data_IF_158293673491
#
_entry.id   IF_158293673491
#
_cell.length_a   1.000
_cell.length_b   1.000
_cell.length_c   1.000
_cell.angle_alpha   90.00
_cell.angle_beta   90.00
_cell.angle_gamma   90.00
#
_symmetry.space_group_name_H-M   'P 1'
#
loop_
_entity.id
_entity.type
_entity.pdbx_description
1 polymer ?
#
# COMPACT_ATOMS: atom_id res chain seq x y z
N UNK A 1 3.10 17.91 -3.31
CA UNK A 1 3.41 16.14 -3.93
C UNK A 1 4.75 15.96 -4.09
N UNK A 2 4.60 14.55 -2.77
CA UNK A 2 5.94 13.63 -2.79
C UNK A 2 6.77 13.40 -4.21
N UNK A 3 7.14 14.08 -4.12
CA UNK A 3 7.73 13.63 -6.08
C UNK A 3 8.76 12.30 -6.07
N UNK A 4 8.16 11.34 -6.35
CA UNK A 4 8.79 9.85 -6.46
C UNK A 4 10.30 10.23 -6.90
N UNK A 5 11.32 9.77 -6.24
CA UNK A 5 12.54 9.91 -6.29
C UNK A 5 13.40 8.27 -6.19
N UNK A 6 13.37 8.25 -7.84
CA UNK A 6 13.93 6.98 -7.89
C UNK A 6 12.35 5.71 -8.73
N UNK A 7 12.70 5.63 -9.93
CA UNK A 7 12.04 4.28 -9.85
C UNK A 7 10.48 3.49 -10.81
N UNK A 8 9.81 4.43 -11.02
CA UNK A 8 8.90 4.83 -11.84
C UNK A 8 7.49 4.19 -11.22
N UNK A 9 6.58 5.32 -11.45
CA UNK A 9 5.36 5.10 -11.48
C UNK A 9 5.04 4.95 -13.03
N UNK A 10 4.81 3.69 -13.67
CA UNK A 10 4.98 3.51 -14.67
C UNK A 10 5.47 4.89 -16.27
N UNK A 11 6.36 4.63 -17.22
CA UNK A 11 6.27 5.34 -18.36
C UNK A 11 5.11 4.80 -19.56
N UNK A 12 4.67 4.13 -19.48
CA UNK A 12 3.30 3.52 -19.72
C UNK A 12 2.12 4.25 -19.77
N UNK A 13 1.59 5.37 -20.96
CA UNK A 13 0.40 5.90 -20.81
C UNK A 13 -0.85 5.16 -20.69
N UNK A 14 -0.74 3.81 -20.97
CA UNK A 14 -1.72 3.21 -20.86
C UNK A 14 -1.37 1.98 -19.15
N UNK A 15 -0.35 2.57 -18.64
CA UNK A 15 -0.73 1.90 -16.63
C UNK A 15 -1.44 1.97 -16.31
N UNK A 16 -2.25 0.76 -15.78
CA UNK A 16 -3.53 0.45 -14.77
C UNK A 16 -3.09 0.06 -13.91
N UNK A 17 -4.40 -0.04 -12.94
CA UNK A 17 -4.11 -0.28 -11.19
C UNK A 17 -3.58 -1.60 -10.93
N UNK A 18 -3.74 -2.49 -12.03
CA UNK A 18 -3.10 -3.51 -11.94
C UNK A 18 -1.58 -3.87 -12.35
N UNK A 19 -1.16 -2.86 -13.16
CA UNK A 19 0.28 -2.34 -13.29
C UNK A 19 0.66 -1.86 -12.17
N UNK A 20 0.58 -0.89 -11.14
CA UNK A 20 0.66 -0.68 -10.02
C UNK A 20 0.62 -1.42 -8.90
N UNK A 21 -0.68 -2.49 -8.85
CA UNK A 21 0.09 -3.14 -7.94
C UNK A 21 0.80 -4.51 -8.54
N UNK A 22 1.03 -4.66 -9.73
CA UNK A 22 2.33 -5.74 -9.62
C UNK A 22 3.52 -4.88 -9.51
N UNK A 23 3.52 -3.89 -9.61
CA UNK A 23 5.08 -3.25 -9.22
C UNK A 23 5.13 -2.99 -7.65
N UNK A 24 3.94 -2.49 -6.93
CA UNK A 24 4.32 -2.70 -5.72
C UNK A 24 4.85 -4.01 -4.84
N UNK A 25 4.27 -4.94 -5.76
CA UNK A 25 4.89 -6.48 -5.42
C UNK A 25 6.16 -6.60 -5.55
N UNK A 26 6.83 -6.01 -6.44
CA UNK A 26 8.18 -6.22 -6.88
C UNK A 26 9.00 -5.58 -6.10
N UNK A 27 8.71 -4.49 -5.34
CA UNK A 27 9.53 -3.50 -4.60
C UNK A 27 9.26 -4.05 -3.16
N UNK A 28 8.15 -4.06 -2.83
CA UNK A 28 8.08 -5.01 -1.19
C UNK A 28 8.80 -6.41 -1.34
N UNK A 29 8.88 -7.29 -2.60
CA UNK A 29 9.67 -8.29 -2.58
C UNK A 29 11.12 -8.37 -2.52
N UNK A 30 11.35 -6.90 -3.22
CA UNK A 30 13.12 -6.46 -2.71
C UNK A 30 13.39 -6.08 -1.34
N UNK A 31 12.59 -5.74 -0.70
CA UNK A 31 12.33 -4.40 0.59
C UNK A 31 13.32 -5.82 1.64
N UNK A 32 13.48 -5.44 2.65
CA UNK A 32 14.02 -6.30 3.89
C UNK A 32 12.89 -5.56 5.07
N UNK A 33 12.46 -4.63 4.92
CA UNK A 33 10.87 -4.05 5.80
C UNK A 33 10.20 -3.25 5.28
N UNK A 34 8.55 -3.01 5.52
CA UNK A 34 7.77 -1.76 5.40
C UNK A 34 7.75 -1.41 6.20
N UNK A 35 7.49 0.18 6.04
CA UNK A 35 6.58 1.22 7.00
C UNK A 35 5.49 1.91 6.54
N UNK A 36 4.81 1.26 7.71
CA UNK A 36 2.99 1.99 7.27
C UNK A 36 2.91 3.42 8.12
N UNK A 37 2.79 4.74 7.71
CA UNK A 37 2.30 5.63 8.09
C UNK A 37 1.23 6.36 8.22
N UNK A 38 0.24 5.71 8.72
CA UNK A 38 -0.95 5.67 9.12
C UNK A 38 -1.54 7.30 9.87
N UNK A 39 -2.35 7.70 9.07
CA UNK A 39 -2.81 8.96 9.15
C UNK A 39 -4.62 9.26 9.45
N UNK A 40 -5.14 10.47 9.57
CA UNK A 40 -6.97 10.46 9.77
C UNK A 40 -7.78 9.83 8.77
N UNK A 41 -7.12 9.93 7.14
CA UNK A 41 -8.22 9.05 6.46
C UNK A 41 -7.30 8.20 6.03
N UNK A 42 -6.34 7.01 6.59
CA UNK A 42 -6.15 5.97 6.15
C UNK A 42 -6.78 5.05 6.49
N UNK A 43 -7.95 4.65 7.20
CA UNK A 43 -8.93 3.70 7.55
C UNK A 43 -10.06 3.89 6.30
N UNK A 44 -10.11 4.99 5.77
CA UNK A 44 -10.75 5.37 4.65
C UNK A 44 -10.50 5.26 3.51
N UNK A 45 -9.15 4.92 3.13
CA UNK A 45 -8.83 5.00 1.33
C UNK A 45 -8.78 3.76 0.74
N UNK A 46 -9.76 4.10 0.13
CA UNK A 46 -10.63 2.91 -1.05
C UNK A 46 -9.61 2.94 -2.52
N UNK A 47 -8.69 4.17 -2.95
CA UNK A 47 -7.80 4.13 -3.93
C UNK A 47 -7.49 2.20 -4.21
N UNK A 48 -7.57 2.58 -5.61
CA UNK A 48 -7.56 1.39 -6.13
C UNK A 48 -8.11 -0.40 -5.96
N UNK A 49 -9.16 -0.35 -5.19
CA UNK A 49 -10.42 -1.05 -5.16
C UNK A 49 -11.15 -1.33 -6.40
N UNK A 50 -11.28 -0.48 -7.22
CA UNK A 50 -12.42 -0.53 -8.10
C UNK A 50 -11.67 -1.39 -9.61
N UNK A 51 -10.96 -2.82 -9.23
CA UNK A 51 -10.52 -3.41 -10.26
C UNK A 51 -11.90 -4.34 -10.64
N UNK A 52 -12.98 -3.36 -11.64
CA UNK A 52 -14.00 -4.56 -12.09
C UNK A 52 -13.37 -6.41 -12.72
N UNK A 53 -12.07 -6.23 -13.05
CA UNK A 53 -12.02 -7.52 -13.66
C UNK A 53 -12.27 -8.74 -12.47
N UNK A 54 -11.81 -8.03 -11.18
CA UNK A 54 -11.56 -9.19 -10.22
C UNK A 54 -13.23 -9.84 -9.84
N UNK A 55 -14.07 -9.42 -10.52
CA UNK A 55 -15.45 -9.49 -10.56
C UNK A 55 -16.41 -10.00 -12.02
N UNK A 56 -15.82 -8.97 -12.41
CA UNK A 56 -16.39 -9.49 -14.43
C UNK A 56 -15.79 -10.45 -15.16
N UNK A 57 -16.26 -10.54 -16.37
CA UNK A 57 -15.90 -11.16 -17.64
C UNK A 57 -15.14 -10.22 -18.41
N UNK A 58 -14.30 -10.90 -18.86
CA UNK A 58 -13.25 -9.91 -20.11
C UNK A 58 -14.44 -9.38 -21.10
N UNK A 59 -14.84 -9.49 -21.57
CA UNK A 59 -15.42 -8.96 -22.28
C UNK A 59 -16.73 -7.74 -21.68
N UNK A 60 -16.62 -7.28 -20.92
CA UNK A 60 -17.65 -6.70 -20.00
C UNK A 60 -16.88 -6.04 -19.42
N UNK A 61 -15.61 -5.73 -19.24
CA UNK A 61 -14.72 -5.28 -18.40
C UNK A 61 -13.91 -4.08 -19.01
N UNK A 62 -14.34 -2.76 -18.70
CA UNK A 62 -13.27 -1.80 -18.96
C UNK A 62 -12.75 -0.69 -17.70
N UNK A 63 -11.59 0.26 -17.77
CA UNK A 63 -10.79 0.42 -16.99
C UNK A 63 -10.02 1.67 -17.71
N UNK A 64 -9.55 2.87 -16.76
CA UNK A 64 -8.83 3.85 -17.03
C UNK A 64 -7.49 3.74 -16.98
N UNK A 65 -6.48 4.38 -17.38
CA UNK A 65 -5.43 3.94 -17.11
C UNK A 65 -5.22 5.06 -15.65
N UNK A 66 -4.43 4.62 -15.04
CA UNK A 66 -3.92 5.53 -13.58
C UNK A 66 -3.56 6.88 -14.03
N UNK A 67 -2.82 7.47 -15.03
CA UNK A 67 -1.99 8.61 -14.88
C UNK A 67 -2.61 9.28 -15.56
N UNK A 68 -3.47 9.22 -16.72
CA UNK A 68 -4.41 9.95 -17.80
C UNK A 68 -5.52 9.91 -18.01
N UNK A 69 -6.40 10.19 -16.69
CA UNK A 69 -7.99 10.18 -16.98
C UNK A 69 -8.65 10.64 -18.02
N UNK A 70 -8.10 11.46 -18.88
CA UNK A 70 -8.49 12.48 -20.12
C UNK A 70 -9.45 11.56 -21.23
N UNK A 71 -8.98 10.42 -21.36
CA UNK A 71 -9.12 9.78 -22.34
C UNK A 71 -9.93 8.72 -22.13
N UNK A 72 -10.62 8.85 -20.88
CA UNK A 72 -11.45 7.64 -20.25
C UNK A 72 -11.32 6.37 -20.14
N UNK A 73 -12.58 5.41 -19.93
CA UNK A 73 -12.56 4.43 -19.59
C UNK A 73 -11.71 3.10 -21.17
N UNK A 74 -11.02 2.20 -20.77
CA UNK A 74 -11.03 1.11 -22.35
C UNK A 74 -10.95 -0.22 -21.51
N UNK A 75 -11.38 -1.19 -22.77
CA UNK A 75 -11.33 -2.46 -22.34
C UNK A 75 -10.07 -3.01 -21.94
N UNK A 76 -10.30 -3.57 -20.49
CA UNK A 76 -9.26 -4.27 -19.88
C UNK A 76 -8.38 -5.27 -20.92
N UNK A 77 -7.25 -5.42 -20.49
CA UNK A 77 -6.12 -5.85 -21.17
C UNK A 77 -5.83 -6.88 -20.53
N UNK A 78 -6.37 -7.53 -19.63
CA UNK A 78 -6.65 -9.10 -18.90
C UNK A 78 -7.15 -9.99 -19.22
N UNK A 79 -7.25 -10.22 -20.61
CA UNK A 79 -8.24 -11.97 -21.09
C UNK A 79 -8.44 -12.89 -19.76
N UNK A 80 -7.49 -13.23 -19.47
CA UNK A 80 -7.04 -14.52 -18.43
C UNK A 80 -6.84 -14.11 -17.14
N UNK A 81 -7.61 -14.41 -15.92
CA UNK A 81 -7.24 -15.18 -14.62
C UNK A 81 -7.11 -16.06 -14.23
N UNK A 82 -5.75 -16.48 -13.39
CA UNK A 82 -5.09 -17.67 -12.88
C UNK A 82 -5.53 -17.18 -11.65
N UNK A 83 -5.82 -18.41 -10.72
CA UNK A 83 -5.55 -18.01 -8.96
C UNK A 83 -4.06 -17.92 -9.00
N UNK A 84 -3.36 -17.51 -8.04
CA UNK A 84 -2.37 -17.34 -7.33
C UNK A 84 -1.98 -18.69 -6.79
N UNK A 85 -0.81 -19.42 -6.92
CA UNK A 85 -0.45 -20.69 -5.95
C UNK A 85 -0.11 -20.01 -4.52
N UNK A 86 0.23 -21.03 -3.98
CA UNK A 86 0.25 -20.63 -2.23
C UNK A 86 1.65 -19.53 -2.31
N UNK A 87 2.61 -19.91 -2.77
CA UNK A 87 3.60 -19.27 -2.85
C UNK A 87 3.74 -18.13 -3.41
N UNK A 88 3.20 -17.57 -4.33
CA UNK A 88 3.14 -16.66 -5.43
C UNK A 88 2.46 -15.67 -4.74
N UNK A 89 2.94 -14.07 -5.81
CA UNK A 89 2.52 -12.49 -4.84
C UNK A 89 1.13 -12.38 -4.69
N UNK A 90 0.74 -12.28 -3.84
CA UNK A 90 -0.88 -11.22 -4.02
C UNK A 90 -0.96 -11.00 -5.62
N UNK A 91 -2.32 -11.64 -5.92
CA UNK A 91 -2.77 -11.42 -7.49
C UNK A 91 -2.93 -9.73 -7.52
N UNK A 92 -2.62 -9.38 -8.65
CA UNK A 92 -2.70 -7.88 -9.16
C UNK A 92 -3.88 -7.97 -9.51
N UNK A 93 -4.97 -8.31 -9.83
CA UNK A 93 -6.42 -8.46 -10.15
C UNK A 93 -7.17 -8.92 -8.93
N UNK A 94 -7.84 -7.45 -8.31
CA UNK A 94 -8.41 -8.01 -7.07
C UNK A 94 -9.34 -6.75 -6.70
N UNK A 95 -9.81 -6.50 -5.23
CA UNK A 95 -10.64 -5.58 -5.36
C UNK A 95 -9.72 -4.79 -4.44
N UNK A 96 -9.03 -5.42 -3.96
CA UNK A 96 -8.19 -4.48 -2.60
C UNK A 96 -7.64 -2.30 -2.89
N UNK A 97 -7.77 -1.94 -2.26
CA UNK A 97 -7.05 -0.38 -2.08
C UNK A 97 -5.67 -0.91 -2.34
N UNK A 98 -4.94 0.22 -3.10
CA UNK A 98 -3.46 0.10 -2.82
C UNK A 98 -3.04 0.20 -1.51
N UNK A 99 -3.20 0.24 -1.14
CA UNK A 99 -2.64 0.10 0.58
C UNK A 99 -2.87 -0.83 1.31
N UNK A 100 -4.55 -1.31 0.98
CA UNK A 100 -4.42 -2.71 1.25
C UNK A 100 -3.60 -4.23 0.87
N UNK A 101 -3.41 -3.87 -0.49
CA UNK A 101 -2.71 -4.49 -1.47
C UNK A 101 -1.07 -4.75 -1.12
N UNK A 102 -0.57 -3.96 -0.94
CA UNK A 102 0.84 -3.60 -0.43
C UNK A 102 0.96 -4.54 1.05
N UNK A 103 0.00 -3.54 2.12
CA UNK A 103 0.09 -4.92 3.29
C UNK A 103 -0.12 -6.20 3.00
N UNK A 104 -1.11 -6.67 2.26
CA UNK A 104 -1.34 -7.89 2.35
C UNK A 104 -0.31 -9.01 1.76
N UNK A 105 0.56 -8.07 0.61
CA UNK A 105 1.71 -8.68 -0.16
C UNK A 105 2.99 -8.44 0.98
N UNK A 106 2.98 -7.77 1.76
CA UNK A 106 4.34 -7.66 2.78
C UNK A 106 3.89 -9.07 4.05
N UNK A 107 2.45 -9.29 4.27
CA UNK A 107 2.00 -10.10 5.04
C UNK A 107 2.46 -11.90 4.65
N UNK A 108 2.24 -11.84 3.05
CA UNK A 108 2.35 -13.04 2.67
C UNK A 108 4.04 -13.38 2.31
N UNK A 109 4.42 -12.37 2.04
CA UNK A 109 6.18 -12.71 2.21
C UNK A 109 6.88 -12.24 3.20
N UNK A 110 6.28 -12.34 4.12
CA UNK A 110 7.08 -12.37 5.93
C UNK A 110 7.76 -11.18 6.17
N UNK A 111 7.33 -10.01 5.38
CA UNK A 111 8.27 -8.86 5.84
C UNK A 111 8.06 -8.59 7.07
N UNK A 112 9.27 -7.64 7.50
CA UNK A 112 9.19 -7.21 8.41
C UNK A 112 8.17 -5.70 8.56
N UNK A 113 7.33 -5.78 9.02
CA UNK A 113 6.45 -5.05 8.96
C UNK A 113 6.32 -3.73 10.46
N UNK A 114 6.30 -2.55 9.77
CA UNK A 114 6.24 -1.69 11.07
C UNK A 114 5.24 -0.63 10.83
N UNK A 115 4.63 -0.35 12.08
CA UNK A 115 3.48 0.61 11.75
C UNK A 115 3.60 1.61 12.75
N UNK A 116 3.17 2.92 12.27
CA UNK A 116 3.38 4.27 13.20
C UNK A 116 2.09 4.90 12.56
N UNK A 117 1.75 5.86 13.69
CA UNK A 117 0.51 6.69 13.74
C UNK A 117 1.29 7.91 12.88
N UNK A 118 0.84 8.64 12.24
CA UNK A 118 1.18 9.93 11.97
C UNK A 118 0.39 11.31 12.65
N UNK A 119 0.80 10.80 14.00
CA UNK A 119 -0.20 11.77 15.04
C UNK A 119 1.48 11.68 16.52
N UNK A 120 0.91 12.38 17.86
CA UNK A 120 1.67 12.41 19.26
C UNK A 120 1.02 11.43 19.55
N UNK A 121 -0.06 11.02 19.60
CA UNK A 121 -0.93 9.98 20.04
C UNK A 121 -0.96 8.91 19.38
N UNK A 122 -1.25 7.45 20.11
CA UNK A 122 -1.83 6.04 19.36
C UNK A 122 -3.65 6.61 18.84
N UNK A 123 -3.74 6.49 17.43
CA UNK A 123 -4.88 6.87 17.10
C UNK A 123 -5.68 5.55 16.36
N UNK A 124 -5.86 4.27 17.51
CA UNK A 124 -6.34 3.15 16.69
C UNK A 124 -7.00 3.18 15.68
N UNK A 125 -8.34 4.36 15.89
CA UNK A 125 -9.15 4.02 15.02
C UNK A 125 -9.01 4.66 13.51
N UNK A 126 -7.50 5.59 13.30
CA UNK A 126 -6.88 5.31 11.90
C UNK A 126 -6.42 4.07 11.50
N UNK A 127 -6.33 3.44 12.24
CA UNK A 127 -6.11 1.81 11.48
C UNK A 127 -7.03 1.14 10.82
N UNK A 128 -6.96 0.80 9.46
CA UNK A 128 -7.96 -0.04 8.49
C UNK A 128 -8.11 -1.24 9.07
N UNK A 129 -9.40 -1.90 9.31
CA UNK A 129 -9.55 -3.12 10.26
C UNK A 129 -8.53 -4.29 9.15
N UNK A 130 -7.87 -4.29 8.16
CA UNK A 130 -6.64 -5.33 7.82
C UNK A 130 -5.53 -5.08 8.88
N UNK A 131 -5.30 -3.95 8.94
CA UNK A 131 -4.28 -3.54 10.14
C UNK A 131 -4.32 -3.57 11.54
N UNK A 132 -5.77 -4.36 12.18
CA UNK A 132 -5.98 -4.29 13.25
C UNK A 132 -4.93 -4.96 14.24
N UNK A 133 -4.24 -6.40 13.97
CA UNK A 133 -3.21 -7.19 14.39
C UNK A 133 -1.94 -6.64 15.10
N UNK A 134 -1.78 -5.32 14.19
CA UNK A 134 -0.66 -4.52 14.70
C UNK A 134 -0.99 -3.29 15.68
N UNK A 135 -2.08 -3.07 15.65
CA UNK A 135 -2.55 -1.81 17.20
C UNK A 135 -1.60 -1.87 18.14
N UNK A 136 -1.70 -2.89 19.01
CA UNK A 136 -0.62 -3.28 20.17
C UNK A 136 0.72 -2.77 19.95
N UNK A 137 1.42 -2.85 18.83
CA UNK A 137 2.76 -2.79 18.28
C UNK A 137 3.03 -1.46 17.60
N UNK A 138 1.66 -0.71 17.29
CA UNK A 138 2.12 0.56 16.57
C UNK A 138 2.23 1.67 17.69
N UNK A 139 3.07 2.66 17.60
CA UNK A 139 3.43 3.32 18.27
C UNK A 139 3.16 5.27 16.97
N UNK A 140 3.03 6.15 18.49
CA UNK A 140 3.13 7.34 17.54
C UNK A 140 4.82 7.37 16.69
N UNK A 141 4.72 8.28 15.69
CA UNK A 141 6.07 8.66 15.07
C UNK A 141 6.02 10.15 15.82
N UNK A 142 5.83 10.82 15.99
CA UNK A 142 5.93 12.22 16.57
C UNK A 142 5.95 11.59 18.25
N UNK A 143 7.38 12.50 18.65
CA UNK A 143 6.96 12.56 20.52
C UNK A 143 7.65 14.36 20.61
N UNK A 144 7.48 14.24 21.79
CA UNK A 144 7.52 15.92 22.92
C UNK A 144 8.88 15.55 22.95
N UNK A 145 10.05 16.06 23.08
CA UNK A 145 11.82 15.94 23.87
C UNK A 145 10.81 17.37 25.06
N UNK A 146 12.21 17.21 26.09
CA UNK A 146 12.31 18.20 26.89
C UNK A 146 11.92 19.33 26.78
N UNK A 147 12.03 19.83 25.68
CA UNK A 147 12.35 21.18 25.62
C UNK A 147 10.74 21.56 24.92
N UNK A 148 9.75 20.56 24.90
CA UNK A 148 8.20 20.84 24.59
C UNK A 148 8.21 20.80 23.19
N UNK A 149 8.93 20.66 22.18
CA UNK A 149 9.20 20.52 20.66
C UNK A 149 8.70 18.95 20.04
N UNK A 150 7.94 19.09 18.88
CA UNK A 150 7.79 18.01 18.06
C UNK A 150 9.07 17.70 17.52
N UNK A 151 9.35 16.47 17.64
CA UNK A 151 10.35 15.60 16.99
C UNK A 151 9.93 14.28 16.69
N UNK A 152 10.69 13.48 15.71
CA UNK A 152 10.38 12.63 15.14
C UNK A 152 10.97 11.14 15.72
N UNK A 153 9.95 10.25 16.28
CA UNK A 153 10.46 9.15 16.80
C UNK A 153 11.21 8.14 16.16
N UNK A 154 12.62 8.56 15.57
CA UNK A 154 13.48 7.89 15.21
C UNK A 154 14.34 6.63 15.95
N UNK A 155 14.29 6.89 17.30
CA UNK A 155 14.75 6.31 18.05
C UNK A 155 13.88 4.73 18.53
N UNK A 156 13.01 4.69 18.38
CA UNK A 156 11.67 3.73 17.78
C UNK A 156 11.96 3.02 16.29
N UNK A 157 12.08 4.02 15.55
CA UNK A 157 12.20 3.17 14.14
C UNK A 157 13.49 2.69 14.15
N UNK A 158 14.62 2.49 14.14
CA UNK A 158 15.97 2.58 14.32
C UNK A 158 15.75 1.12 15.02
N UNK A 159 15.27 1.17 16.24
CA UNK A 159 15.05 -0.27 17.51
C UNK A 159 14.42 -1.56 16.55
N UNK A 160 13.25 -0.55 16.04
CA UNK A 160 12.17 -1.91 15.20
C UNK A 160 13.43 -1.98 13.94
N UNK A 161 13.65 -1.68 13.49
CA UNK A 161 14.57 -1.88 12.17
C UNK A 161 16.09 -2.71 12.55
N UNK A 162 16.29 -3.02 13.98
CA UNK A 162 17.62 -3.45 14.23
C UNK A 162 18.66 -2.84 14.60
N UNK A 163 18.78 -1.28 14.32
CA UNK A 163 19.54 -0.79 14.10
C UNK A 163 19.92 -0.28 15.83
N UNK A 164 20.89 -0.67 16.56
CA UNK A 164 21.08 -0.04 17.73
C UNK A 164 21.69 1.22 17.86
#
# INVERSE_FOLDING_TARGET
>A
MSKVVSGSVSKDPDCRSCDLKREFNKQINASSAVVFVVGDKTASRSAGSSCSRATTDFTNCSCTPYKQNTNGSKSCKVPLISTPAANADVGNINTYSYLKHEFEQAKKREKHIIVVYNSLRKESNWLPSYMKDYESNAEPFWKTNIRGEKIGNYDYIKKMLGYD
#
